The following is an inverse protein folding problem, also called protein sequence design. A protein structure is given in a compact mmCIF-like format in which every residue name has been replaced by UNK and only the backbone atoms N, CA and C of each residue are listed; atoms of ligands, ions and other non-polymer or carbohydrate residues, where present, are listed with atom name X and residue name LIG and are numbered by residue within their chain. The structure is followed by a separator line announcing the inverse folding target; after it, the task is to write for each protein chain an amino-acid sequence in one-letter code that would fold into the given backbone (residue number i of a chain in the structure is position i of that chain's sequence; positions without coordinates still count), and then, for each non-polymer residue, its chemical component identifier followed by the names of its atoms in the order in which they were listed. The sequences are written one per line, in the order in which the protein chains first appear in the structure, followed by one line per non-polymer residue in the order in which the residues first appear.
data_IF_212210528616
#
_entry.id   IF_212210528616
#
_cell.length_a   1.000
_cell.length_b   1.000
_cell.length_c   1.000
_cell.angle_alpha   90.00
_cell.angle_beta   90.00
_cell.angle_gamma   90.00
#
_symmetry.space_group_name_H-M   'P 1'
#
loop_
_entity.id
_entity.type
_entity.pdbx_description
1 polymer ?
#
# COMPACT_ATOMS: atom_id res chain seq x y z
N UNK A 1 41.31 23.71 -11.66
CA UNK A 1 40.66 23.87 -10.49
C UNK A 1 40.06 22.61 -9.51
N UNK A 2 40.34 22.28 -8.81
CA UNK A 2 40.08 20.50 -8.08
C UNK A 2 38.21 21.11 -7.86
N UNK A 3 37.14 20.78 -8.71
CA UNK A 3 36.04 21.19 -8.32
C UNK A 3 35.60 20.48 -7.08
N UNK A 4 35.22 20.95 -5.96
CA UNK A 4 34.29 20.24 -5.17
C UNK A 4 32.32 20.57 -5.07
N UNK A 5 31.56 19.50 -4.45
CA UNK A 5 30.64 19.66 -5.18
C UNK A 5 29.73 18.76 -3.69
N UNK A 6 28.74 19.09 -3.26
CA UNK A 6 27.67 18.38 -2.53
C UNK A 6 26.86 16.97 -3.15
N UNK A 7 26.80 16.15 -2.56
CA UNK A 7 26.41 15.03 -3.26
C UNK A 7 25.65 13.93 -1.97
N UNK A 8 24.52 13.55 -2.41
CA UNK A 8 24.01 11.90 -1.80
C UNK A 8 24.55 11.03 -2.73
N UNK A 9 25.03 9.45 -1.35
CA UNK A 9 25.66 8.51 -2.37
C UNK A 9 24.45 7.44 -1.82
N UNK A 10 24.91 6.74 -3.41
CA UNK A 10 23.70 6.06 -3.62
C UNK A 10 24.06 4.88 -4.38
N UNK A 11 23.89 3.81 -4.80
CA UNK A 11 24.13 2.50 -5.05
C UNK A 11 23.55 2.05 -6.67
N UNK A 12 24.43 2.03 -7.64
CA UNK A 12 23.29 1.42 -9.10
C UNK A 12 23.02 0.38 -9.13
N UNK A 13 21.64 -0.23 -9.88
CA UNK A 13 21.58 -1.37 -10.21
C UNK A 13 22.58 -2.67 -10.03
N UNK A 14 23.55 -2.71 -10.42
CA UNK A 14 24.83 -3.18 -10.37
C UNK A 14 25.84 -3.52 -8.97
N UNK A 15 25.26 -2.54 -8.08
CA UNK A 15 25.90 -2.62 -6.63
C UNK A 15 27.33 -1.71 -6.98
N UNK A 16 27.47 -0.68 -7.59
CA UNK A 16 28.40 0.21 -8.11
C UNK A 16 27.96 1.94 -7.10
N UNK A 17 28.88 2.20 -5.91
CA UNK A 17 28.11 3.64 -5.79
C UNK A 17 28.73 4.65 -6.94
N UNK A 18 27.82 5.59 -6.75
CA UNK A 18 27.63 6.85 -7.65
C UNK A 18 26.74 7.98 -6.39
N UNK A 19 27.45 9.22 -7.16
CA UNK A 19 27.21 10.46 -6.39
C UNK A 19 26.52 11.01 -7.75
N UNK A 20 25.28 11.96 -7.34
CA UNK A 20 24.80 12.77 -8.63
C UNK A 20 25.49 14.03 -9.17
N UNK A 21 26.35 14.68 -9.60
CA UNK A 21 27.20 15.63 -10.07
C UNK A 21 26.38 16.65 -10.93
N UNK A 22 25.14 16.39 -11.87
CA UNK A 22 24.25 17.53 -12.02
C UNK A 22 23.14 16.82 -12.65
N UNK A 23 22.44 17.44 -12.95
CA UNK A 23 20.70 17.01 -13.58
C UNK A 23 21.15 15.33 -14.50
N UNK A 24 22.18 15.36 -15.42
CA UNK A 24 22.35 14.13 -16.28
C UNK A 24 23.69 13.38 -15.75
N UNK A 25 24.43 14.19 -15.08
CA UNK A 25 26.05 13.26 -15.09
C UNK A 25 26.23 13.01 -13.29
N UNK A 26 26.59 11.30 -13.24
CA UNK A 26 26.94 10.59 -12.41
C UNK A 26 28.37 10.44 -12.25
N UNK A 27 29.18 10.47 -10.92
CA UNK A 27 30.09 10.05 -10.98
C UNK A 27 30.51 8.80 -10.23
N UNK A 28 31.20 8.12 -10.55
CA UNK A 28 31.12 6.52 -9.86
C UNK A 28 32.07 7.12 -8.59
N UNK A 29 31.44 6.31 -7.33
CA UNK A 29 32.44 6.09 -6.26
C UNK A 29 33.45 4.94 -6.67
N UNK A 30 34.61 4.36 -6.26
CA UNK A 30 35.38 3.72 -5.73
C UNK A 30 35.51 2.63 -4.57
N UNK A 31 35.28 1.45 -4.57
CA UNK A 31 35.14 0.56 -3.50
C UNK A 31 35.71 1.37 -2.23
N UNK A 32 36.79 1.65 -2.46
CA UNK A 32 37.69 2.58 -1.51
C UNK A 32 36.75 3.59 -0.86
N UNK A 33 35.80 4.67 -1.69
CA UNK A 33 35.21 5.70 -1.21
C UNK A 33 34.54 5.24 -0.61
N UNK A 34 33.27 3.70 -0.84
CA UNK A 34 32.07 3.31 -0.47
C UNK A 34 32.60 2.93 0.86
N UNK A 35 33.60 2.20 1.32
CA UNK A 35 34.03 1.96 2.58
C UNK A 35 33.97 2.99 3.94
N UNK A 36 33.72 4.30 3.35
CA UNK A 36 33.53 5.28 3.85
C UNK A 36 32.41 5.83 4.69
N UNK A 37 31.50 5.12 3.60
CA UNK A 37 29.92 5.59 3.90
C UNK A 37 28.98 4.36 3.42
N UNK A 38 27.85 4.82 4.08
CA UNK A 38 26.12 4.37 3.98
C UNK A 38 26.06 5.02 2.67
N UNK A 39 24.95 4.26 1.73
CA UNK A 39 24.06 4.70 0.86
C UNK A 39 23.12 5.45 1.46
N UNK A 40 22.72 6.85 1.29
CA UNK A 40 21.97 7.87 1.66
C UNK A 40 22.78 9.33 2.15
N UNK A 41 23.93 8.52 2.80
CA UNK A 41 24.90 9.33 3.24
C UNK A 41 25.00 10.81 2.36
N UNK A 42 24.72 12.16 3.01
CA UNK A 42 25.48 13.20 2.40
C UNK A 42 27.16 13.53 2.40
N UNK A 43 27.76 14.40 1.46
CA UNK A 43 28.88 14.44 0.97
C UNK A 43 29.67 15.38 0.30
N UNK A 44 30.51 16.07 0.68
CA UNK A 44 31.31 16.35 -0.29
C UNK A 44 32.17 15.85 -1.00
N UNK A 45 32.34 15.72 -1.92
CA UNK A 45 32.86 14.59 -3.37
C UNK A 45 33.80 15.93 -3.94
N UNK A 46 34.97 15.54 -4.35
CA UNK A 46 36.06 15.96 -5.72
C UNK A 46 35.80 15.20 -6.78
N UNK A 47 35.31 15.61 -8.23
CA UNK A 47 35.45 15.28 -10.13
C UNK A 47 36.54 14.89 -9.95
N UNK A 48 36.72 13.62 -10.30
CA UNK A 48 38.43 13.27 -10.80
C UNK A 48 38.53 12.86 -12.37
N UNK A 49 39.53 12.60 -13.24
CA UNK A 49 39.11 12.31 -14.27
C UNK A 49 38.34 11.01 -14.51
N UNK A 50 37.75 10.84 -15.55
CA UNK A 50 36.94 9.45 -16.21
C UNK A 50 35.81 8.99 -15.17
N UNK A 51 35.37 10.82 -15.31
CA UNK A 51 33.86 10.36 -14.39
C UNK A 51 33.55 9.43 -12.85
N UNK A 52 35.12 9.54 -12.73
CA UNK A 52 34.66 9.48 -10.97
C UNK A 52 34.66 10.55 -9.80
N UNK A 53 34.58 10.08 -8.75
CA UNK A 53 34.38 10.87 -7.56
C UNK A 53 35.22 10.42 -6.30
N UNK A 54 35.68 11.24 -5.50
CA UNK A 54 36.27 10.98 -4.40
C UNK A 54 35.56 12.01 -3.12
N UNK A 55 35.71 11.03 -1.88
CA UNK A 55 34.61 11.70 -0.85
C UNK A 55 36.04 12.48 0.00
N UNK A 56 35.74 13.97 0.08
CA UNK A 56 36.48 14.57 0.69
C UNK A 56 36.20 14.54 2.39
N UNK A 57 35.02 15.35 2.95
CA UNK A 57 34.02 14.61 3.57
C UNK A 57 32.57 14.47 3.64
N UNK A 58 32.70 13.97 4.98
CA UNK A 58 31.24 13.31 5.18
C UNK A 58 30.37 14.56 5.85
N UNK A 59 28.93 14.98 5.32
CA UNK A 59 28.41 16.22 6.04
C UNK A 59 27.14 15.31 6.77
N UNK A 60 26.84 14.32 6.21
CA UNK A 60 25.45 14.34 7.26
C UNK A 60 25.42 12.72 6.89
N UNK A 61 25.05 11.63 7.94
CA UNK A 61 25.26 10.43 8.65
C UNK A 61 23.20 10.20 8.36
N UNK A 62 22.83 9.37 7.43
CA UNK A 62 21.38 9.38 7.03
C UNK A 62 20.86 7.80 7.62
N UNK A 63 22.15 6.85 7.97
CA UNK A 63 21.40 5.49 8.21
C UNK A 63 22.31 5.53 9.92
N UNK A 64 20.76 5.47 11.04
CA UNK A 64 21.03 5.54 12.53
C UNK A 64 20.23 3.71 12.77
N UNK A 65 19.78 3.19 12.22
CA UNK A 65 19.03 1.79 12.28
C UNK A 65 19.08 1.10 11.06
N UNK A 66 19.30 -0.59 10.92
CA UNK A 66 19.10 -1.47 9.91
C UNK A 66 18.32 -2.66 10.58
N UNK A 67 18.01 -3.18 9.83
CA UNK A 67 17.58 -4.90 9.85
C UNK A 67 18.33 -5.45 8.93
N UNK A 68 19.07 -6.61 9.43
CA UNK A 68 19.51 -7.55 8.49
C UNK A 68 19.80 -9.16 8.86
N UNK A 69 20.33 -9.89 9.09
CA UNK A 69 20.35 -11.15 9.23
C UNK A 69 21.66 -11.66 10.04
N UNK A 70 21.10 -11.94 10.96
CA UNK A 70 22.75 -12.30 12.06
C UNK A 70 23.58 -13.98 11.39
N UNK A 71 25.57 -13.42 10.93
CA UNK A 71 25.79 -14.00 10.56
C UNK A 71 27.38 -14.57 11.83
N UNK A 72 27.38 -15.56 11.92
CA UNK A 72 28.91 -15.84 12.69
C UNK A 72 29.95 -16.07 11.70
N UNK A 73 31.29 -15.74 12.33
CA UNK A 73 32.49 -16.34 11.48
C UNK A 73 33.66 -15.85 12.79
N UNK A 74 34.72 -16.39 12.66
CA UNK A 74 36.12 -16.03 13.22
C UNK A 74 35.96 -15.63 14.64
N UNK A 75 34.38 -16.09 15.10
CA UNK A 75 34.42 -15.63 16.56
C UNK A 75 33.52 -14.44 16.88
N UNK A 76 33.34 -13.84 15.85
CA UNK A 76 32.53 -12.55 16.01
C UNK A 76 31.18 -12.87 15.31
N UNK A 77 30.19 -11.85 15.70
CA UNK A 77 28.48 -11.57 14.93
C UNK A 77 29.09 -10.86 14.22
N UNK A 78 28.16 -10.52 12.62
CA UNK A 78 28.01 -9.64 12.31
C UNK A 78 26.58 -9.56 11.77
N UNK A 79 26.10 -8.81 11.27
CA UNK A 79 24.93 -8.61 10.48
C UNK A 79 24.81 -7.89 9.10
N UNK A 80 24.21 -8.96 8.13
CA UNK A 80 24.81 -8.18 6.51
C UNK A 80 23.08 -7.58 6.57
N UNK A 81 22.88 -6.25 5.95
CA UNK A 81 21.84 -5.80 5.98
C UNK A 81 20.67 -6.82 4.84
N UNK A 82 19.22 -6.77 4.99
CA UNK A 82 18.20 -7.74 4.30
C UNK A 82 17.89 -6.38 3.22
N UNK A 83 18.43 -4.76 2.72
CA UNK A 83 18.51 -3.99 2.11
C UNK A 83 19.80 -4.18 0.99
N UNK A 84 19.71 -5.10 0.17
CA UNK A 84 21.02 -5.18 -0.89
C UNK A 84 21.56 -4.12 -0.94
N UNK A 85 21.81 -2.02 -1.13
CA UNK A 85 22.17 -1.28 -1.26
C UNK A 85 23.29 -1.45 -0.22
N UNK A 86 22.79 -1.86 0.61
CA UNK A 86 23.77 -1.58 1.77
C UNK A 86 25.18 -3.24 2.11
N UNK A 87 26.37 -2.73 1.10
CA UNK A 87 27.42 -3.33 0.68
C UNK A 87 28.48 -4.04 1.86
N UNK A 88 28.34 -3.77 3.39
CA UNK A 88 28.83 -3.76 4.49
C UNK A 88 28.50 -4.86 5.55
N UNK A 89 29.16 -5.70 6.32
CA UNK A 89 28.79 -6.38 7.03
C UNK A 89 28.96 -5.67 8.32
N UNK A 90 28.51 -5.48 9.09
CA UNK A 90 28.27 -4.34 10.27
C UNK A 90 28.64 -5.31 11.61
N UNK A 91 29.76 -5.31 12.06
CA UNK A 91 30.46 -5.49 13.28
C UNK A 91 28.94 -5.27 14.57
N UNK A 92 28.26 -6.65 15.08
CA UNK A 92 27.75 -6.59 16.06
C UNK A 92 28.38 -6.35 17.26
N UNK A 93 28.14 -5.48 18.96
CA UNK A 93 28.71 -5.10 19.71
C UNK A 93 27.54 -5.26 20.75
N UNK A 94 27.73 -5.34 22.29
CA UNK A 94 26.80 -5.86 23.24
C UNK A 94 26.65 -7.19 24.08
N UNK A 95 26.23 -6.90 24.90
CA UNK A 95 25.71 -8.47 25.71
C UNK A 95 24.56 -9.43 25.26
N UNK A 96 25.41 -10.65 25.52
CA UNK A 96 24.43 -11.75 24.88
C UNK A 96 24.37 -12.17 23.63
N UNK A 97 25.07 -11.55 22.44
CA UNK A 97 25.54 -11.62 21.23
C UNK A 97 25.57 -13.25 20.83
N UNK A 98 25.86 -14.10 22.28
CA UNK A 98 26.19 -15.75 22.21
C UNK A 98 24.55 -16.81 21.76
N UNK A 99 24.08 -15.68 22.30
CA UNK A 99 22.40 -16.24 22.32
C UNK A 99 21.56 -16.26 20.30
N UNK A 100 22.55 -15.21 19.98
CA UNK A 100 21.80 -14.77 18.70
C UNK A 100 22.44 -16.83 17.78
N UNK A 101 21.59 -17.13 16.62
CA UNK A 101 21.44 -17.99 15.72
C UNK A 101 22.22 -17.69 14.41
N UNK A 102 22.75 -17.60 13.58
CA UNK A 102 23.15 -17.74 12.38
C UNK A 102 21.89 -17.78 11.68
N UNK A 103 21.38 -16.69 10.46
CA UNK A 103 19.90 -16.28 9.83
C UNK A 103 18.96 -15.86 11.14
N UNK A 104 19.57 -15.36 11.96
CA UNK A 104 17.93 -14.58 13.41
C UNK A 104 18.07 -13.40 12.10
N UNK A 105 17.30 -13.11 11.86
CA UNK A 105 16.64 -11.35 11.42
C UNK A 105 16.54 -10.42 12.78
N UNK A 106 17.66 -9.59 12.60
CA UNK A 106 17.83 -8.78 13.80
C UNK A 106 17.89 -7.07 13.59
N UNK A 107 17.20 -5.99 14.23
CA UNK A 107 17.06 -4.81 13.75
C UNK A 107 18.19 -3.94 14.90
N UNK A 108 18.78 -3.22 14.39
CA UNK A 108 20.33 -2.75 15.39
C UNK A 108 20.33 -1.18 15.11
N UNK A 109 20.68 -0.90 15.79
CA UNK A 109 20.91 0.55 15.98
C UNK A 109 22.62 0.48 15.71
N UNK A 110 22.76 1.54 14.83
CA UNK A 110 24.20 1.76 14.83
C UNK A 110 24.88 2.65 15.58
N UNK A 111 26.37 2.20 16.58
CA UNK A 111 27.07 2.44 17.11
C UNK A 111 28.10 3.32 16.73
N UNK A 112 28.55 2.51 15.34
CA UNK A 112 29.91 3.15 14.82
C UNK A 112 29.77 3.06 13.37
N UNK A 113 29.88 4.67 12.91
CA UNK A 113 29.48 4.33 11.29
C UNK A 113 30.86 3.76 10.54
N UNK A 114 30.60 3.33 9.32
CA UNK A 114 31.53 2.98 8.75
C UNK A 114 32.71 4.18 8.22
N UNK A 115 34.35 3.62 8.42
CA UNK A 115 35.37 4.49 7.87
C UNK A 115 36.68 3.40 7.48
N UNK A 116 37.41 4.06 6.44
CA UNK A 116 38.57 3.39 6.21
C UNK A 116 39.44 2.40 7.30
N UNK A 117 39.61 2.55 8.11
CA UNK A 117 39.83 1.79 9.37
C UNK A 117 39.13 1.04 9.92
N UNK A 118 37.86 1.16 10.09
CA UNK A 118 37.14 0.25 10.85
C UNK A 118 35.98 -0.08 10.34
N UNK A 119 35.31 -0.98 10.18
CA UNK A 119 33.92 -1.68 9.88
C UNK A 119 33.08 -0.96 10.97
N UNK A 120 31.59 -0.78 10.68
CA UNK A 120 30.70 -0.50 11.02
C UNK A 120 30.15 -0.85 11.83
N UNK A 121 29.94 -0.70 13.45
CA UNK A 121 29.28 -1.53 15.21
C UNK A 121 27.91 -1.25 14.66
N UNK A 122 26.97 -2.09 15.55
CA UNK A 122 25.64 -1.70 15.94
C UNK A 122 25.42 -2.46 17.41
N UNK A 123 24.60 -1.92 17.68
CA UNK A 123 23.72 -3.23 19.20
C UNK A 123 22.52 -3.69 18.59
N UNK A 124 22.08 -4.29 18.56
CA UNK A 124 20.97 -5.14 18.76
C UNK A 124 20.08 -4.17 19.07
N UNK A 125 18.88 -4.06 19.12
CA UNK A 125 18.07 -3.64 19.20
C UNK A 125 16.55 -5.00 19.75
N UNK A 126 15.69 -5.41 18.65
CA UNK A 126 15.01 -6.20 18.85
C UNK A 126 15.33 -7.46 17.87
N UNK A 127 15.03 -8.84 17.82
CA UNK A 127 15.39 -9.70 17.10
C UNK A 127 14.17 -10.24 16.94
N UNK A 128 14.05 -10.10 15.67
CA UNK A 128 12.67 -10.49 14.89
C UNK A 128 12.69 -11.90 14.42
N UNK A 129 12.60 -13.05 15.91
CA UNK A 129 12.21 -14.46 15.50
C UNK A 129 10.63 -14.41 15.30
N UNK A 130 10.13 -15.02 14.06
CA UNK A 130 9.14 -15.84 13.61
C UNK A 130 9.60 -16.97 13.44
N UNK A 131 8.79 -17.82 14.12
CA UNK A 131 8.82 -19.29 13.65
C UNK A 131 7.34 -19.13 12.11
N UNK A 132 6.97 -18.04 11.66
CA UNK A 132 6.03 -17.94 10.76
C UNK A 132 7.01 -17.11 9.55
N UNK A 133 7.07 -18.27 8.22
CA UNK A 133 7.52 -18.30 7.07
C UNK A 133 7.13 -16.78 6.18
N UNK A 134 5.93 -16.53 6.43
CA UNK A 134 5.41 -15.39 6.10
C UNK A 134 5.16 -13.84 7.14
N UNK A 135 5.76 -13.77 7.84
CA UNK A 135 6.63 -13.05 8.77
C UNK A 135 7.86 -12.55 8.50
N UNK A 136 9.01 -13.95 7.90
CA UNK A 136 10.05 -13.47 7.62
C UNK A 136 9.90 -13.04 5.95
N UNK A 137 9.23 -13.26 5.56
CA UNK A 137 8.93 -12.87 4.12
C UNK A 137 8.37 -11.52 3.98
N UNK A 138 7.25 -11.31 4.45
CA UNK A 138 6.93 -9.98 4.69
C UNK A 138 8.29 -8.56 5.16
N UNK A 139 8.99 -9.23 6.12
CA UNK A 139 10.12 -8.71 6.83
C UNK A 139 11.04 -8.32 5.63
N UNK A 140 11.31 -9.02 4.90
CA UNK A 140 12.22 -9.29 3.79
C UNK A 140 11.19 -8.29 2.39
N UNK A 141 10.28 -8.58 1.96
CA UNK A 141 9.88 -8.11 0.89
C UNK A 141 9.96 -6.24 1.74
N UNK A 142 9.76 -5.97 2.75
CA UNK A 142 9.82 -4.26 2.80
C UNK A 142 10.69 -3.94 3.74
N UNK A 143 11.68 -4.57 3.87
CA UNK A 143 13.13 -3.87 4.14
C UNK A 143 14.41 -3.54 2.82
N UNK A 144 14.23 -2.05 2.88
CA UNK A 144 14.77 -1.38 1.86
C UNK A 144 13.90 -1.02 0.83
N UNK A 145 12.61 -0.92 1.18
CA UNK A 145 11.98 0.11 0.43
C UNK A 145 11.50 1.05 0.91
N UNK A 146 10.91 2.11 0.21
CA UNK A 146 10.20 3.10 1.01
C UNK A 146 9.07 3.33 2.01
N UNK A 147 8.48 2.01 1.92
CA UNK A 147 7.21 1.30 2.86
C UNK A 147 7.14 1.72 4.25
N UNK A 148 6.45 2.43 4.46
CA UNK A 148 6.17 2.73 6.13
C UNK A 148 5.23 1.88 6.40
N UNK A 149 5.81 0.85 7.07
CA UNK A 149 4.86 -0.46 8.37
C UNK A 149 4.10 0.33 9.52
N UNK A 150 4.43 1.61 10.00
CA UNK A 150 4.04 2.16 11.11
C UNK A 150 3.38 3.50 10.54
N UNK A 151 2.70 3.68 11.53
CA UNK A 151 1.88 5.04 11.30
C UNK A 151 2.44 5.92 12.33
N UNK A 152 2.91 7.32 11.81
CA UNK A 152 3.33 8.44 12.98
C UNK A 152 2.87 8.77 13.95
N UNK A 153 2.87 9.24 14.67
CA UNK A 153 2.28 10.46 15.84
C UNK A 153 1.34 11.25 15.42
N UNK A 154 1.93 12.05 14.17
CA UNK A 154 1.00 13.13 13.62
C UNK A 154 -0.76 12.45 13.02
N UNK A 155 0.03 11.16 12.36
CA UNK A 155 -0.87 10.55 11.89
C UNK A 155 -2.24 9.99 12.89
N UNK A 156 -1.49 8.87 14.05
CA UNK A 156 -2.62 8.70 14.65
C UNK A 156 -3.03 9.87 15.69
N UNK A 157 -2.80 10.87 16.11
CA UNK A 157 -3.18 12.08 16.22
C UNK A 157 -4.20 12.71 15.99
N UNK A 158 -4.53 12.70 14.37
CA UNK A 158 -5.45 13.49 13.60
C UNK A 158 -6.11 12.33 13.30
N UNK A 159 -6.21 10.96 13.53
CA UNK A 159 -7.54 10.16 13.26
C UNK A 159 -8.17 10.23 14.55
N UNK A 160 -7.07 10.34 15.72
CA UNK A 160 -8.14 10.82 17.24
C UNK A 160 -8.83 11.49 17.10
N UNK A 161 -9.03 12.71 15.96
CA UNK A 161 -10.08 13.73 16.20
C UNK A 161 -11.14 13.76 14.95
N UNK A 162 -10.94 13.04 14.28
CA UNK A 162 -12.17 12.94 13.30
C UNK A 162 -13.19 12.23 13.86
N UNK A 163 -13.98 13.18 13.56
CA UNK A 163 -15.45 12.96 14.24
C UNK A 163 -16.05 11.36 13.25
N UNK A 164 -16.69 10.76 14.07
CA UNK A 164 -17.19 9.34 14.10
C UNK A 164 -18.45 8.86 13.36
N UNK A 165 -19.36 9.95 14.14
CA UNK A 165 -20.61 9.83 13.73
C UNK A 165 -21.06 10.95 12.45
N UNK A 166 -21.69 10.53 12.11
CA UNK A 166 -22.62 11.52 10.50
C UNK A 166 -23.40 12.10 11.31
N UNK A 167 -23.49 13.41 11.22
CA UNK A 167 -24.38 14.36 12.39
C UNK A 167 -25.76 14.73 10.89
N UNK A 168 -27.24 15.30 11.37
CA UNK A 168 -28.42 15.92 11.11
C UNK A 168 -27.47 16.47 10.42
N UNK A 169 -26.55 17.41 10.17
CA UNK A 169 -25.89 18.47 9.50
C UNK A 169 -25.04 17.77 8.06
N UNK A 170 -24.68 16.78 8.48
CA UNK A 170 -24.13 15.83 7.18
C UNK A 170 -25.04 15.38 5.99
N UNK A 171 -25.96 14.67 6.60
CA UNK A 171 -27.29 14.26 5.93
C UNK A 171 -28.08 15.64 5.34
N UNK A 172 -28.52 16.67 5.88
CA UNK A 172 -29.16 17.45 5.28
C UNK A 172 -28.42 18.20 4.40
N UNK A 173 -27.15 18.28 4.22
CA UNK A 173 -26.19 18.87 2.62
C UNK A 173 -26.32 17.78 1.76
N UNK A 174 -26.62 16.71 1.95
CA UNK A 174 -26.20 15.45 0.69
C UNK A 174 -27.77 15.22 0.49
N UNK A 175 -28.11 14.27 -0.80
CA UNK A 175 -28.97 13.68 -1.45
C UNK A 175 -29.16 12.79 -0.37
N UNK A 176 -30.33 12.16 0.36
CA UNK A 176 -30.39 10.72 1.38
C UNK A 176 -30.83 9.98 0.10
N UNK A 177 -30.52 9.02 -0.40
CA UNK A 177 -30.71 7.74 -0.69
C UNK A 177 -30.93 6.83 0.27
N UNK A 178 -30.80 6.55 1.39
CA UNK A 178 -30.91 5.32 2.23
C UNK A 178 -31.88 4.74 2.16
N UNK A 179 -33.13 5.04 1.42
CA UNK A 179 -34.28 3.94 0.89
C UNK A 179 -34.17 3.23 0.00
N UNK A 180 -33.06 3.51 -0.99
CA UNK A 180 -32.37 2.71 -2.38
C UNK A 180 -31.74 1.34 -1.50
N UNK A 181 -32.38 0.12 -2.20
CA UNK A 181 -31.48 -1.39 -1.82
C UNK A 181 -30.40 -1.57 -2.35
N UNK A 182 -29.09 -0.17 -2.35
CA UNK A 182 -27.83 -0.58 -2.57
C UNK A 182 -27.17 -1.91 -1.29
N UNK A 183 -26.04 -2.34 -2.37
CA UNK A 183 -25.15 -3.75 -2.07
C UNK A 183 -23.83 -3.26 -2.57
N UNK A 184 -23.08 -3.94 -1.21
CA UNK A 184 -21.68 -4.12 -1.93
C UNK A 184 -21.43 -5.45 -2.41
N UNK A 185 -20.37 -5.56 -3.32
CA UNK A 185 -19.96 -6.80 -3.64
C UNK A 185 -18.98 -7.09 -4.04
N UNK A 186 -17.91 -8.22 -2.68
CA UNK A 186 -16.62 -7.95 -2.87
C UNK A 186 -16.48 -9.46 -2.58
N UNK A 187 -15.44 -8.75 -2.58
CA UNK A 187 -14.40 -10.89 -2.26
C UNK A 187 -14.78 -10.90 -0.85
N UNK A 188 -14.81 -12.50 -0.55
CA UNK A 188 -14.96 -13.22 0.85
C UNK A 188 -14.20 -12.38 2.00
N UNK A 189 -12.77 -11.77 2.14
CA UNK A 189 -12.30 -11.32 3.00
C UNK A 189 -11.73 -10.18 2.95
N UNK A 190 -12.70 -9.52 1.92
CA UNK A 190 -12.43 -7.80 2.55
C UNK A 190 -12.77 -7.15 3.70
N UNK A 191 -12.67 -6.16 3.91
CA UNK A 191 -13.09 -5.37 5.37
C UNK A 191 -13.33 -3.95 5.08
N UNK A 192 -13.25 -3.47 3.66
CA UNK A 192 -13.02 -2.12 2.78
C UNK A 192 -14.15 -1.89 1.59
N UNK A 193 -15.24 -2.04 2.21
CA UNK A 193 -16.41 -1.88 0.84
C UNK A 193 -16.27 -0.44 0.63
N UNK A 194 -15.51 -0.26 -0.58
CA UNK A 194 -15.12 1.17 -1.36
C UNK A 194 -16.46 1.51 -1.94
N UNK A 195 -17.27 0.53 -3.00
CA UNK A 195 -18.48 0.85 -3.65
C UNK A 195 -19.19 0.27 -3.43
N UNK A 196 -20.67 0.90 -3.69
CA UNK A 196 -21.91 0.03 -3.28
C UNK A 196 -22.66 0.67 -4.56
N UNK A 197 -23.60 -0.73 -5.32
CA UNK A 197 -24.24 -0.27 -6.07
C UNK A 197 -26.16 -0.18 -6.14
N UNK A 198 -26.07 0.25 -6.80
CA UNK A 198 -27.87 -0.07 -7.00
C UNK A 198 -28.39 0.07 -8.45
N UNK A 199 -29.65 -0.80 -9.04
CA UNK A 199 -29.83 -1.32 -10.24
C UNK A 199 -31.65 -0.81 -10.44
N UNK A 200 -32.45 -0.38 -11.00
CA UNK A 200 -33.84 -0.43 -11.55
C UNK A 200 -33.87 -0.30 -13.02
N UNK A 201 -35.05 -1.21 -13.67
CA UNK A 201 -35.47 -0.92 -14.76
C UNK A 201 -36.26 0.32 -14.72
N UNK A 202 -36.06 1.05 -16.05
CA UNK A 202 -37.48 2.18 -16.40
C UNK A 202 -37.94 1.19 -17.84
N UNK A 203 -38.75 2.77 -17.91
CA UNK A 203 -39.67 2.48 -19.33
C UNK A 203 -38.94 2.17 -20.48
N UNK A 204 -37.95 2.95 -20.49
CA UNK A 204 -37.24 2.94 -21.72
C UNK A 204 -35.86 2.49 -20.89
N UNK A 205 -35.61 2.07 -20.39
CA UNK A 205 -33.98 1.11 -20.08
C UNK A 205 -33.62 1.01 -19.10
N UNK A 206 -32.46 1.95 -18.10
CA UNK A 206 -32.28 1.43 -16.68
C UNK A 206 -31.66 2.79 -15.74
N UNK A 207 -31.99 2.69 -14.59
CA UNK A 207 -31.39 3.59 -13.89
C UNK A 207 -30.58 2.62 -12.69
N UNK A 208 -29.11 3.36 -12.97
CA UNK A 208 -28.16 2.94 -12.20
C UNK A 208 -27.51 3.85 -11.39
N UNK A 209 -26.91 3.85 -9.80
CA UNK A 209 -26.26 4.17 -9.36
C UNK A 209 -25.48 3.27 -8.50
N UNK A 210 -23.97 4.25 -8.69
CA UNK A 210 -22.98 4.31 -8.01
C UNK A 210 -22.05 4.80 -7.11
N UNK A 211 -22.43 4.31 -6.01
CA UNK A 211 -21.86 5.06 -4.78
C UNK A 211 -20.44 5.08 -4.67
N UNK A 212 -19.75 5.70 -3.62
CA UNK A 212 -18.05 5.65 -3.53
C UNK A 212 -17.73 6.17 -2.23
N UNK A 213 -17.56 5.31 -1.28
CA UNK A 213 -16.59 5.97 0.24
C UNK A 213 -16.26 7.69 -0.15
N UNK A 214 -16.95 8.53 0.60
CA UNK A 214 -16.48 9.81 0.54
C UNK A 214 -15.24 9.73 1.38
N UNK A 215 -14.18 9.48 0.81
CA UNK A 215 -13.17 9.07 1.49
C UNK A 215 -12.32 11.19 1.99
N UNK A 216 -12.79 12.00 0.72
CA UNK A 216 -12.73 13.46 0.65
C UNK A 216 -13.04 14.25 2.17
N UNK A 217 -14.13 13.70 3.11
CA UNK A 217 -15.07 14.17 3.83
C UNK A 217 -14.21 13.89 5.06
N UNK A 218 -13.42 12.51 5.41
CA UNK A 218 -12.50 12.32 6.29
C UNK A 218 -11.01 12.44 6.25
N UNK A 219 -10.37 13.13 4.98
CA UNK A 219 -8.88 13.60 4.71
C UNK A 219 -8.81 14.23 3.98
N UNK A 220 -8.76 15.57 4.75
CA UNK A 220 -8.86 16.97 3.98
C UNK A 220 -7.45 17.14 3.42
N UNK A 221 -7.67 18.20 2.57
CA UNK A 221 -6.49 18.50 1.24
C UNK A 221 -5.13 19.04 2.24
N UNK A 222 -3.94 18.58 2.10
CA UNK A 222 -2.72 19.21 3.02
C UNK A 222 -2.36 18.62 4.12
N UNK A 223 -3.74 17.90 5.13
CA UNK A 223 -3.28 17.46 5.89
C UNK A 223 -2.17 16.34 6.73
N UNK A 224 -1.73 15.98 7.02
CA UNK A 224 -0.83 15.17 7.76
C UNK A 224 -1.21 13.53 7.12
N UNK A 225 -3.00 12.93 6.77
CA UNK A 225 -2.92 11.73 6.09
C UNK A 225 -3.12 11.83 5.02
N UNK A 226 -3.71 13.36 4.55
CA UNK A 226 -3.31 13.55 2.47
C UNK A 226 -2.20 13.39 2.29
N UNK A 227 -1.28 14.41 3.03
CA UNK A 227 0.14 13.58 2.91
C UNK A 227 1.00 12.31 3.10
N UNK A 228 0.46 11.61 3.82
CA UNK A 228 1.23 10.21 4.11
C UNK A 228 0.48 9.31 2.52
N UNK A 229 -0.79 9.74 2.75
CA UNK A 229 -1.83 8.75 1.69
C UNK A 229 -0.69 9.48 -0.05
N UNK A 230 -0.62 10.31 -0.24
CA UNK A 230 0.02 10.82 -1.32
C UNK A 230 1.23 9.63 -1.50
N UNK A 231 2.12 10.25 -0.37
CA UNK A 231 3.72 9.10 -0.31
C UNK A 231 3.54 7.73 -0.21
N UNK A 232 2.29 7.28 -0.25
CA UNK A 232 1.78 5.24 0.21
C UNK A 232 1.45 5.08 -1.30
N UNK A 233 0.68 6.41 -2.06
CA UNK A 233 0.10 6.28 -3.44
C UNK A 233 -1.04 4.93 -3.39
N UNK A 234 -1.00 3.23 -2.41
CA UNK A 234 -1.69 2.54 -2.90
C UNK A 234 -1.97 2.07 -1.52
N UNK A 235 -2.49 0.67 -1.23
CA UNK A 235 -2.28 -0.26 -0.81
C UNK A 235 -1.53 -1.35 -0.82
N UNK A 236 -0.71 -2.05 0.24
CA UNK A 236 0.38 -3.44 -0.83
C UNK A 236 -0.35 -4.20 0.11
N UNK A 237 -1.13 -5.29 -0.51
CA UNK A 237 -1.18 -6.64 0.13
C UNK A 237 -0.17 -7.51 -0.20
N UNK A 238 -0.02 -8.53 1.02
CA UNK A 238 0.84 -9.76 1.26
C UNK A 238 -0.43 -10.67 1.72
N UNK A 239 -0.59 -11.85 1.37
CA UNK A 239 -0.90 -12.96 2.09
C UNK A 239 -1.79 -12.54 3.18
N UNK A 240 -1.20 -12.31 3.90
CA UNK A 240 -1.56 -12.39 5.83
C UNK A 240 -1.62 -10.95 6.55
N UNK A 241 -1.19 -10.09 5.53
CA UNK A 241 -0.86 -8.65 6.19
C UNK A 241 -1.00 -7.85 4.32
N UNK A 242 -1.73 -6.41 5.70
CA UNK A 242 -2.03 -5.36 4.28
C UNK A 242 -0.99 -4.28 5.23
N UNK A 243 -0.37 -3.67 3.97
CA UNK A 243 0.07 -2.31 4.17
C UNK A 243 -0.60 -1.41 3.65
N UNK A 244 -1.77 -0.64 4.39
CA UNK A 244 -2.92 0.40 4.05
C UNK A 244 -2.24 1.49 3.68
N UNK A 245 -3.24 2.06 2.35
CA UNK A 245 -2.37 3.22 1.82
C UNK A 245 -3.04 4.72 3.25
N UNK A 246 -4.50 4.04 3.89
CA UNK A 246 -5.16 4.92 4.80
C UNK A 246 -5.28 4.41 6.16
N UNK A 247 -5.29 4.83 7.37
CA UNK A 247 -4.93 4.22 8.59
C UNK A 247 -6.52 3.07 8.34
N UNK A 248 -6.91 2.05 9.32
CA UNK A 248 -7.90 1.36 9.49
C UNK A 248 -9.39 1.93 10.02
N UNK A 249 -8.97 2.93 10.76
CA UNK A 249 -10.31 3.69 11.34
C UNK A 249 -10.71 4.30 9.68
N UNK A 250 -10.05 4.60 8.91
CA UNK A 250 -10.87 5.19 7.94
C UNK A 250 -10.96 3.86 7.01
N UNK A 251 -9.99 3.34 6.19
CA UNK A 251 -10.51 2.45 5.53
C UNK A 251 -11.46 1.22 5.68
N UNK A 252 -11.36 0.78 7.05
CA UNK A 252 -12.35 -0.53 7.17
C UNK A 252 -13.52 0.07 7.62
N UNK A 253 -13.73 1.32 8.39
CA UNK A 253 -14.74 1.74 9.45
C UNK A 253 -16.01 3.22 8.98
N UNK A 254 -14.71 4.20 9.26
CA UNK A 254 -15.65 5.74 8.10
C UNK A 254 -16.14 5.22 7.00
N UNK A 255 -15.24 4.96 6.22
CA UNK A 255 -15.02 4.90 4.57
C UNK A 255 -16.54 3.43 4.63
N UNK A 256 -15.68 2.33 4.82
CA UNK A 256 -16.24 1.18 4.48
C UNK A 256 -17.96 1.39 4.28
N UNK A 257 -18.05 1.04 3.28
CA UNK A 257 -20.11 0.95 3.12
C UNK A 257 -20.98 -0.32 3.78
N UNK A 258 -19.96 -0.64 5.21
CA UNK A 258 -20.76 -1.77 5.77
C UNK A 258 -22.73 -1.51 5.93
N UNK A 259 -23.27 -2.89 5.58
CA UNK A 259 -24.44 -3.09 5.45
C UNK A 259 -25.01 -2.47 6.97
N UNK A 260 -26.38 -1.58 6.72
CA UNK A 260 -27.21 -1.07 8.07
C UNK A 260 -26.78 0.10 8.72
N UNK A 261 -25.36 0.43 8.23
CA UNK A 261 -25.07 1.68 8.52
C UNK A 261 -25.15 3.14 7.28
N UNK A 262 -25.27 4.31 8.32
CA UNK A 262 -25.22 5.23 7.27
C UNK A 262 -23.96 5.78 7.12
N UNK A 263 -23.84 6.23 5.35
CA UNK A 263 -22.50 6.39 4.94
C UNK A 263 -22.24 7.21 4.27
N UNK A 264 -21.39 8.14 4.39
CA UNK A 264 -21.71 9.35 3.51
C UNK A 264 -20.58 8.92 1.82
N UNK A 265 -21.31 9.30 0.94
CA UNK A 265 -20.27 8.58 -0.43
C UNK A 265 -20.80 9.90 -1.65
N UNK A 266 -19.41 9.81 -2.72
CA UNK A 266 -20.08 10.62 -3.85
C UNK A 266 -20.96 9.58 -4.88
N UNK A 267 -21.82 10.11 -5.25
CA UNK A 267 -22.87 8.95 -5.81
C UNK A 267 -22.46 9.50 -7.45
N UNK A 268 -22.56 8.64 -8.47
CA UNK A 268 -23.73 8.81 -9.82
C UNK A 268 -24.64 8.15 -10.07
N UNK A 269 -24.82 9.08 -10.38
CA UNK A 269 -26.89 8.35 -11.21
C UNK A 269 -26.54 8.41 -12.72
N UNK A 270 -26.96 7.29 -13.45
CA UNK A 270 -26.29 6.95 -14.76
C UNK A 270 -27.74 6.40 -15.31
N UNK A 271 -28.23 6.82 -15.99
CA UNK A 271 -29.49 6.66 -17.33
C UNK A 271 -28.97 5.93 -18.23
N UNK A 272 -29.49 4.66 -18.65
CA UNK A 272 -29.15 4.16 -19.75
C UNK A 272 -30.54 3.32 -20.41
N UNK A 273 -30.09 3.44 -21.55
CA UNK A 273 -31.58 2.78 -22.47
C UNK A 273 -31.47 1.74 -22.94
N UNK A 274 -32.56 1.25 -23.62
CA UNK A 274 -32.78 -0.59 -23.43
C UNK A 274 -31.64 -0.78 -24.44
N UNK A 275 -30.22 -0.80 -24.97
CA UNK A 275 -29.42 -1.05 -25.38
C UNK A 275 -28.45 -0.82 -24.71
N UNK A 276 -28.56 -0.51 -23.37
CA UNK A 276 -26.91 0.21 -22.33
C UNK A 276 -26.10 0.98 -22.61
N UNK A 277 -26.51 2.13 -23.67
CA UNK A 277 -25.66 3.14 -24.09
C UNK A 277 -26.24 4.41 -22.82
N UNK A 278 -25.30 5.10 -22.73
CA UNK A 278 -25.49 6.16 -21.34
C UNK A 278 -26.32 7.21 -22.09
N UNK A 279 -27.28 7.54 -21.92
CA UNK A 279 -28.17 8.88 -22.00
C UNK A 279 -27.77 10.50 -21.32
N UNK A 280 -27.82 9.68 -19.79
CA UNK A 280 -27.36 10.88 -19.30
C UNK A 280 -26.62 10.74 -17.78
N UNK A 281 -25.58 11.44 -17.16
CA UNK A 281 -25.34 10.89 -15.72
C UNK A 281 -25.40 12.12 -14.89
N UNK A 282 -25.12 12.10 -13.46
CA UNK A 282 -24.92 13.31 -12.54
C UNK A 282 -24.38 12.63 -11.46
N UNK A 283 -23.45 13.56 -10.76
CA UNK A 283 -22.71 13.57 -9.74
C UNK A 283 -23.23 14.37 -8.59
N UNK A 284 -22.90 13.99 -7.76
CA UNK A 284 -23.86 14.40 -6.35
C UNK A 284 -22.99 13.71 -5.06
N UNK A 285 -22.70 14.68 -4.08
CA UNK A 285 -22.81 13.74 -2.65
C UNK A 285 -23.83 13.48 -2.10
N UNK A 286 -24.35 12.46 -1.19
CA UNK A 286 -25.20 11.49 -0.99
C UNK A 286 -24.71 10.73 0.35
N UNK A 287 -26.18 10.65 1.25
CA UNK A 287 -26.36 9.54 2.11
C UNK A 287 -26.63 7.72 1.78
N UNK A 288 -25.99 7.13 2.19
CA UNK A 288 -26.40 5.80 1.68
C UNK A 288 -26.87 4.97 2.89
N UNK A 289 -27.41 4.02 2.78
CA UNK A 289 -27.55 2.81 4.25
C UNK A 289 -27.30 1.27 3.38
N UNK A 290 -26.22 0.71 2.97
CA UNK A 290 -26.10 -0.44 2.08
C UNK A 290 -27.18 -1.78 2.72
N UNK A 291 -27.87 -2.16 2.18
CA UNK A 291 -28.45 -3.34 2.79
C UNK A 291 -27.97 -4.65 2.90
N UNK A 292 -27.28 -4.98 2.00
CA UNK A 292 -26.42 -6.55 2.15
C UNK A 292 -24.91 -6.34 1.79
N UNK A 293 -24.43 -7.11 2.62
CA UNK A 293 -22.77 -6.80 1.89
C UNK A 293 -22.76 -8.48 1.06
N UNK A 294 -22.45 -8.16 0.08
CA UNK A 294 -22.59 -9.82 -0.93
C UNK A 294 -21.13 -10.63 -1.40
N UNK A 295 -20.95 -11.20 -1.78
CA UNK A 295 -19.64 -12.07 -2.45
C UNK A 295 -19.62 -12.01 -3.75
N UNK A 296 -18.40 -12.24 -4.68
CA UNK A 296 -18.89 -12.12 -5.89
C UNK A 296 -19.30 -14.22 -6.09
N UNK A 297 -18.47 -14.80 -5.16
CA UNK A 297 -19.28 -16.08 -5.47
C UNK A 297 -20.79 -16.69 -4.76
N UNK A 298 -21.34 -15.60 -3.83
CA UNK A 298 -22.73 -15.56 -3.93
C UNK A 298 -23.53 -15.20 -4.85
N UNK A 299 -23.14 -13.97 -5.69
CA UNK A 299 -23.92 -13.24 -6.69
C UNK A 299 -23.75 -14.44 -7.91
N UNK A 300 -22.57 -14.76 -8.09
CA UNK A 300 -22.21 -15.80 -9.15
C UNK A 300 -23.19 -17.30 -9.31
N UNK A 301 -23.34 -17.81 -7.88
CA UNK A 301 -24.28 -18.88 -7.00
C UNK A 301 -26.00 -18.46 -7.79
N UNK A 302 -26.36 -17.10 -7.29
CA UNK A 302 -27.59 -17.00 -7.77
C UNK A 302 -27.52 -16.56 -9.07
N UNK A 303 -26.84 -15.93 -9.96
CA UNK A 303 -27.02 -16.35 -11.30
C UNK A 303 -26.68 -17.54 -12.09
N UNK A 304 -26.21 -18.28 -11.49
CA UNK A 304 -26.21 -19.98 -11.95
C UNK A 304 -27.74 -20.44 -11.95
N UNK A 305 -27.68 -20.66 -10.30
CA UNK A 305 -29.02 -21.65 -10.03
C UNK A 305 -30.80 -21.27 -9.30
N UNK A 306 -30.50 -19.60 -9.89
CA UNK A 306 -31.50 -19.07 -9.28
C UNK A 306 -31.92 -18.72 -7.57
N UNK A 307 -31.22 -19.95 -6.93
CA UNK A 307 -31.45 -20.12 -5.61
C UNK A 307 -30.57 -19.03 -4.68
N UNK A 308 -31.54 -18.50 -3.70
CA UNK A 308 -30.69 -17.06 -2.67
C UNK A 308 -32.05 -16.98 -1.63
N UNK A 309 -31.44 -16.90 -0.38
CA UNK A 309 -32.24 -16.10 0.75
C UNK A 309 -32.59 -14.73 0.58
N UNK A 310 -31.93 -13.98 -0.48
CA UNK A 310 -32.24 -12.42 -0.30
C UNK A 310 -34.02 -11.94 -0.18
N UNK A 311 -33.72 -10.83 -0.34
CA UNK A 311 -35.35 -10.72 -0.49
C UNK A 311 -35.67 -10.20 -1.47
N UNK A 312 -36.67 -10.09 -2.72
CA UNK A 312 -36.92 -10.22 -3.59
C UNK A 312 -36.63 -8.14 -4.38
N UNK A 313 -36.20 -7.49 -3.37
CA UNK A 313 -35.82 -6.15 -3.84
C UNK A 313 -34.36 -6.03 -3.78
N UNK A 314 -33.63 -7.00 -3.00
CA UNK A 314 -32.17 -7.32 -3.63
C UNK A 314 -32.10 -8.25 -4.81
N UNK A 315 -32.69 -9.31 -5.00
CA UNK A 315 -32.94 -10.26 -6.45
C UNK A 315 -33.58 -8.93 -7.61
N UNK A 316 -34.18 -7.97 -7.66
CA UNK A 316 -34.66 -7.35 -8.51
C UNK A 316 -33.11 -6.31 -8.86
N UNK A 317 -32.75 -5.73 -8.10
CA UNK A 317 -31.54 -5.28 -8.16
C UNK A 317 -30.34 -5.80 -8.68
N UNK A 318 -30.35 -7.19 -7.98
CA UNK A 318 -28.86 -7.93 -9.29
C UNK A 318 -29.20 -7.96 -10.30
N UNK A 319 -30.64 -8.61 -10.69
CA UNK A 319 -31.66 -8.50 -11.88
C UNK A 319 -31.11 -7.79 -12.89
N UNK A 320 -31.60 -6.48 -12.58
CA UNK A 320 -31.33 -4.82 -13.45
C UNK A 320 -29.51 -4.91 -13.74
N UNK A 321 -28.56 -5.19 -12.32
CA UNK A 321 -27.67 -5.12 -12.37
C UNK A 321 -26.21 -5.99 -13.30
N UNK A 322 -27.40 -7.62 -14.14
CA UNK A 322 -26.64 -8.58 -14.94
C UNK A 322 -26.83 -7.91 -16.20
N UNK A 323 -28.33 -7.56 -16.70
CA UNK A 323 -28.69 -6.65 -18.01
C UNK A 323 -27.79 -6.24 -18.19
N UNK A 324 -27.91 -4.95 -17.58
CA UNK A 324 -26.61 -3.76 -17.51
C UNK A 324 -25.39 -4.01 -17.94
N UNK A 325 -25.23 -5.12 -16.77
CA UNK A 325 -23.76 -6.09 -17.19
C UNK A 325 -23.34 -6.30 -18.46
N UNK A 326 -24.35 -7.31 -19.01
CA UNK A 326 -24.51 -7.55 -20.20
C UNK A 326 -24.11 -6.79 -21.21
N UNK A 327 -25.28 -5.73 -21.30
CA UNK A 327 -25.04 -5.02 -22.43
C UNK A 327 -24.18 -4.28 -22.11
N UNK A 328 -23.32 -3.50 -21.40
CA UNK A 328 -22.09 -2.63 -21.46
C UNK A 328 -21.24 -3.49 -21.64
N UNK A 329 -20.70 -4.87 -21.21
CA UNK A 329 -20.11 -6.23 -21.86
C UNK A 329 -20.11 -6.33 -23.66
N UNK A 330 -21.47 -6.19 -24.34
CA UNK A 330 -21.37 -5.78 -25.85
C UNK A 330 -20.81 -4.93 -26.12
N UNK A 331 -21.65 -3.75 -26.05
CA UNK A 331 -20.38 -2.58 -26.31
C UNK A 331 -19.31 -2.29 -26.22
N UNK A 332 -18.35 -2.79 -25.17
CA UNK A 332 -16.98 -2.88 -25.10
C UNK A 332 -16.17 -3.77 -25.82
N UNK A 333 -17.26 -5.01 -26.46
CA UNK A 333 -16.58 -6.22 -27.39
C UNK A 333 -16.62 -5.30 -28.87
N UNK A 334 -17.78 -4.29 -28.94
CA UNK A 334 -17.76 -3.82 -30.05
C UNK A 334 -17.02 -2.80 -30.27
N UNK A 335 -16.77 -1.83 -29.22
CA UNK A 335 -15.60 -1.15 -29.42
C UNK A 335 -14.31 -1.51 -29.37
N UNK A 336 -13.97 -2.97 -29.84
CA UNK A 336 -12.59 -3.91 -29.65
C UNK A 336 -11.81 -3.61 -28.68
N UNK A 337 -12.79 -3.46 -27.41
CA UNK A 337 -11.46 -3.35 -25.97
C UNK A 337 -11.17 -4.58 -25.59
N UNK A 338 -9.66 -4.44 -25.40
CA UNK A 338 -9.02 -5.67 -24.86
C UNK A 338 -9.00 -6.09 -23.38
N UNK A 339 -9.06 -7.51 -23.81
CA UNK A 339 -9.50 -7.63 -21.87
C UNK A 339 -8.66 -8.74 -21.76
N UNK A 340 -7.81 -8.36 -20.47
CA UNK A 340 -6.51 -9.35 -20.05
C UNK A 340 -7.05 -10.26 -18.99
N UNK A 341 -7.16 -11.76 -19.56
CA UNK A 341 -7.15 -12.51 -18.81
C UNK A 341 -5.76 -12.96 -17.72
N UNK A 342 -5.44 -12.02 -16.73
CA UNK A 342 -4.65 -12.64 -16.14
C UNK A 342 -4.58 -13.63 -14.95
N UNK A 343 -4.43 -14.38 -14.85
CA UNK A 343 -4.49 -15.53 -13.22
C UNK A 343 -4.05 -14.72 -12.14
N UNK A 344 -5.12 -14.74 -11.25
CA UNK A 344 -5.28 -14.05 -10.34
C UNK A 344 -4.46 -15.41 -9.10
N UNK A 345 -3.03 -15.02 -9.05
CA UNK A 345 -2.55 -16.28 -7.97
C UNK A 345 -3.29 -15.84 -6.63
N UNK A 346 -3.96 -16.95 -5.87
CA UNK A 346 -4.62 -17.40 -4.75
C UNK A 346 -2.92 -17.95 -4.58
N UNK A 347 -2.63 -17.86 -3.45
CA UNK A 347 -1.43 -18.88 -2.75
C UNK A 347 -1.99 -20.31 -2.73
N UNK A 348 -1.18 -21.35 -3.40
CA UNK A 348 -1.63 -22.14 -3.15
C UNK A 348 -1.25 -22.99 -1.81
N UNK A 349 -0.26 -22.20 -0.79
CA UNK A 349 -0.19 -22.77 0.75
C UNK A 349 -0.76 -23.05 1.43
N UNK A 350 -1.99 -22.71 1.14
CA UNK A 350 -3.61 -23.43 1.44
C UNK A 350 -4.37 -23.79 1.46
N UNK A 351 -3.89 -25.25 0.48
CA UNK A 351 -4.32 -25.67 -0.96
C UNK A 351 -3.55 -27.52 -0.01
N UNK A 352 -2.18 -27.12 0.62
CA UNK A 352 -1.57 -28.10 0.92
C UNK A 352 -1.36 -28.50 2.55
N UNK A 353 -2.31 -28.59 3.13
CA UNK A 353 -2.09 -29.32 4.47
C UNK A 353 -3.73 -29.78 4.44
N UNK A 354 -3.93 -31.17 4.42
CA UNK A 354 -4.68 -31.91 4.44
C UNK A 354 -5.14 -31.44 6.27
N UNK A 355 -6.46 -31.27 6.35
CA UNK A 355 -6.83 -31.54 7.64
C UNK A 355 -7.12 -33.07 8.49
#
# INVERSE_FOLDING_TARGET
MKENFKAKVFLNKSGKGRVKYSEDEFLTLSNREMFKVFPGDEVVCQKMPGSKAKIKEVLKRNTSELTGIIKKYTGKTFLTSLDKSFHLDILLEGKNLKNFKSNDICKVKITSQPSLKYKPKAKPIKTLKSNDVFEEAFIFATNGTELSTEWSKSIINECNKIKRDISAQDINSRKDLRSLNFVTIDGSNAKDFDDAVYAEESSDGYLLYVAIADVSEYVLQDSSLDKEALSRATSVYFEKKVIPMLPELISNKLCSLRPNEDKLVLTCEIYLDGEGEIKSYEFFNSVICSKNRLTYDEVEKFYQKGQTALSDDIVSNLNALKKIHALRRKIREERKAIDFYLPEYLSLIHISEPT
#
